data_IF_657143785951
#
_entry.id   IF_657143785951
#
_cell.length_a   1.000
_cell.length_b   1.000
_cell.length_c   1.000
_cell.angle_alpha   90.00
_cell.angle_beta   90.00
_cell.angle_gamma   90.00
#
_symmetry.space_group_name_H-M   'P 1'
#
loop_
_entity.id
_entity.type
_entity.pdbx_description
1 polymer ?
#
# COMPACT_ATOMS: atom_id res chain seq x y z
N UNK A 1 31.71 8.58 -45.61
CA UNK A 1 30.76 7.41 -45.09
C UNK A 1 32.58 7.36 -44.13
N UNK A 2 33.62 7.18 -44.50
CA UNK A 2 34.33 7.13 -43.01
C UNK A 2 34.52 7.54 -41.99
N UNK A 3 34.10 9.29 -41.80
CA UNK A 3 34.49 9.50 -40.60
C UNK A 3 33.03 9.51 -40.08
N UNK A 4 32.21 9.05 -40.46
CA UNK A 4 30.57 8.50 -39.58
C UNK A 4 31.02 7.13 -39.36
N UNK A 5 31.44 6.19 -39.93
CA UNK A 5 31.69 5.12 -39.09
C UNK A 5 32.61 5.22 -38.05
N UNK A 6 33.70 6.18 -37.91
CA UNK A 6 35.07 5.91 -37.51
C UNK A 6 34.01 6.95 -35.47
N UNK A 7 32.96 7.60 -36.01
CA UNK A 7 32.40 8.16 -34.75
C UNK A 7 32.08 7.27 -34.37
N UNK A 8 30.83 6.40 -35.00
CA UNK A 8 29.98 5.66 -34.61
C UNK A 8 30.82 4.44 -33.86
N UNK A 9 31.65 3.78 -34.06
CA UNK A 9 32.66 2.90 -33.98
C UNK A 9 33.07 3.69 -32.36
N UNK A 10 33.89 4.86 -32.34
CA UNK A 10 34.13 5.49 -31.04
C UNK A 10 33.35 5.36 -30.05
N UNK A 11 31.71 5.98 -30.21
CA UNK A 11 31.12 6.08 -29.68
C UNK A 11 30.71 4.13 -28.73
N UNK A 12 30.47 3.87 -29.85
CA UNK A 12 30.34 2.05 -29.80
C UNK A 12 31.14 1.77 -28.72
N UNK A 13 32.31 1.79 -28.73
CA UNK A 13 33.60 1.39 -27.47
C UNK A 13 33.24 1.86 -26.45
N UNK A 14 33.33 3.73 -26.21
CA UNK A 14 32.74 4.50 -25.31
C UNK A 14 31.56 4.14 -24.51
N UNK A 15 30.59 3.36 -24.81
CA UNK A 15 29.38 3.21 -24.52
C UNK A 15 29.57 1.80 -24.34
N UNK A 16 30.04 0.59 -24.19
CA UNK A 16 30.81 -0.74 -23.83
C UNK A 16 31.61 -0.46 -22.74
N UNK A 17 32.55 0.59 -22.81
CA UNK A 17 33.66 0.51 -21.15
C UNK A 17 32.62 1.40 -20.51
N UNK A 18 31.94 2.06 -20.27
CA UNK A 18 30.44 2.75 -19.60
C UNK A 18 29.66 1.38 -18.65
N UNK A 19 29.34 1.01 -19.81
CA UNK A 19 27.97 -0.33 -19.65
C UNK A 19 28.91 -1.41 -18.43
N UNK A 20 30.26 -1.75 -19.34
CA UNK A 20 30.76 -2.18 -18.36
C UNK A 20 31.66 -1.78 -16.99
N UNK A 21 31.77 -1.03 -17.06
CA UNK A 21 31.96 0.26 -15.52
C UNK A 21 30.99 0.31 -14.35
N UNK A 22 29.86 0.74 -15.48
CA UNK A 22 29.03 1.13 -14.68
C UNK A 22 27.33 -0.53 -14.25
N UNK A 23 27.85 -1.58 -14.63
CA UNK A 23 27.54 -2.85 -14.27
C UNK A 23 27.37 -3.02 -12.77
N UNK A 24 26.29 -2.91 -12.17
CA UNK A 24 25.74 -2.85 -10.51
C UNK A 24 25.98 -4.63 -10.91
N UNK A 25 26.63 -5.31 -9.63
CA UNK A 25 27.22 -6.60 -9.71
C UNK A 25 25.78 -7.13 -9.06
N UNK A 26 25.13 -7.95 -9.65
CA UNK A 26 23.89 -8.77 -9.31
C UNK A 26 24.26 -9.51 -8.41
N UNK A 27 23.16 -9.55 -7.00
CA UNK A 27 23.31 -9.90 -5.76
C UNK A 27 22.24 -11.11 -6.20
N UNK A 28 22.86 -12.26 -6.70
CA UNK A 28 22.23 -13.55 -6.56
C UNK A 28 21.36 -13.79 -5.71
N UNK A 29 21.77 -13.54 -4.01
CA UNK A 29 20.59 -13.52 -3.01
C UNK A 29 19.42 -12.89 -3.11
N UNK A 30 19.78 -11.66 -3.72
CA UNK A 30 18.38 -10.43 -3.60
C UNK A 30 17.98 -10.54 -4.77
N UNK A 31 17.92 -11.60 -5.75
CA UNK A 31 16.90 -12.10 -6.95
C UNK A 31 16.38 -13.19 -6.51
N UNK A 32 17.03 -14.00 -5.76
CA UNK A 32 16.36 -15.56 -5.47
C UNK A 32 15.21 -14.95 -4.42
N UNK A 33 15.48 -13.79 -3.16
CA UNK A 33 14.56 -13.42 -2.63
C UNK A 33 13.82 -12.80 -3.06
N UNK A 34 14.07 -11.76 -4.42
CA UNK A 34 12.86 -11.19 -4.99
C UNK A 34 11.77 -12.13 -6.06
N UNK A 35 12.56 -13.33 -6.29
CA UNK A 35 11.52 -14.09 -6.74
C UNK A 35 9.97 -14.76 -6.28
N UNK A 36 10.57 -14.75 -4.79
CA UNK A 36 10.00 -15.20 -3.25
C UNK A 36 8.66 -14.43 -3.37
N UNK A 37 9.07 -13.02 -2.89
CA UNK A 37 8.55 -11.83 -2.93
C UNK A 37 7.27 -11.76 -4.23
N UNK A 38 6.01 -11.05 -3.23
CA UNK A 38 4.39 -11.37 -4.28
C UNK A 38 4.84 -9.95 -5.56
N UNK A 39 5.99 -9.40 -5.65
CA UNK A 39 6.08 -8.80 -6.92
C UNK A 39 4.83 -7.02 -6.63
N UNK A 40 4.21 -7.11 -5.61
CA UNK A 40 2.92 -5.90 -5.38
C UNK A 40 3.87 -4.50 -5.21
N UNK A 41 4.79 -4.28 -5.25
CA UNK A 41 5.81 -3.16 -5.25
C UNK A 41 5.14 -1.71 -4.19
N UNK A 42 4.23 -2.37 -3.46
CA UNK A 42 3.36 -1.79 -2.34
C UNK A 42 3.72 -0.88 -1.50
N UNK A 43 5.24 -0.87 -1.04
CA UNK A 43 6.32 -0.20 -0.29
C UNK A 43 5.73 0.26 1.24
N UNK A 44 4.80 -1.07 1.51
CA UNK A 44 4.38 -1.46 2.96
C UNK A 44 5.27 -2.24 3.96
N UNK A 45 6.18 -2.34 3.52
CA UNK A 45 7.38 -2.69 4.09
C UNK A 45 8.09 -1.94 4.60
N UNK A 46 7.98 -0.78 4.13
CA UNK A 46 9.16 0.41 4.26
C UNK A 46 9.98 1.06 3.57
N UNK A 47 10.00 -0.02 2.70
CA UNK A 47 11.08 -0.56 1.66
C UNK A 47 10.36 0.45 -0.09
N UNK A 48 11.26 0.53 -0.69
CA UNK A 48 10.87 1.51 -2.17
C UNK A 48 10.12 0.26 -2.96
N UNK A 49 10.02 -0.70 -2.67
CA UNK A 49 9.86 -2.06 -3.39
C UNK A 49 10.06 -3.14 -3.07
N UNK A 50 9.13 -3.88 -3.72
CA UNK A 50 10.25 -5.49 -3.49
C UNK A 50 11.64 -5.67 -3.91
N UNK A 51 12.50 -5.02 -4.63
CA UNK A 51 13.55 -5.14 -5.11
C UNK A 51 14.54 -4.49 -4.21
N UNK A 52 13.82 -3.34 -3.37
CA UNK A 52 14.82 -2.53 -2.11
C UNK A 52 14.68 -3.26 -0.90
N UNK A 53 13.58 -3.96 -0.58
CA UNK A 53 13.37 -5.16 0.12
C UNK A 53 14.31 -6.15 0.20
N UNK A 54 14.34 -6.74 -1.35
CA UNK A 54 15.36 -8.25 -1.48
C UNK A 54 16.43 -7.34 -1.35
N UNK A 55 17.19 -6.76 -1.80
CA UNK A 55 18.62 -6.10 -1.15
C UNK A 55 18.81 -5.67 -0.08
N UNK A 56 17.86 -5.32 0.59
CA UNK A 56 18.00 -4.52 2.38
C UNK A 56 18.21 -6.51 3.21
N UNK A 57 17.45 -7.22 2.40
CA UNK A 57 17.35 -8.49 3.12
C UNK A 57 18.09 -9.41 3.07
N UNK A 58 19.22 -9.03 1.55
CA UNK A 58 20.50 -9.40 1.18
C UNK A 58 22.24 -9.49 2.16
N UNK A 59 21.34 -8.15 2.21
CA UNK A 59 22.43 -7.38 3.24
C UNK A 59 22.41 -7.74 4.84
N UNK A 60 21.03 -8.04 5.08
CA UNK A 60 20.72 -8.19 6.31
C UNK A 60 20.44 -7.00 7.15
N UNK A 61 20.37 -5.98 6.65
CA UNK A 61 19.81 -5.19 7.07
C UNK A 61 18.08 -4.81 7.24
N UNK A 62 17.77 -5.75 6.89
CA UNK A 62 16.32 -5.82 7.43
C UNK A 62 15.73 -7.31 7.50
N UNK A 63 15.18 -7.30 8.41
CA UNK A 63 14.43 -8.69 8.97
C UNK A 63 13.56 -9.29 8.18
N UNK A 64 13.14 -10.67 7.87
CA UNK A 64 12.19 -11.61 7.07
C UNK A 64 10.70 -10.94 7.79
N UNK A 65 10.28 -11.06 6.87
CA UNK A 65 8.36 -10.87 7.56
C UNK A 65 7.87 -9.70 7.83
N UNK A 66 8.41 -8.62 7.18
CA UNK A 66 7.86 -7.57 6.92
C UNK A 66 6.83 -7.47 5.44
N UNK A 67 7.07 -8.50 4.83
CA UNK A 67 6.14 -8.22 4.10
C UNK A 67 4.63 -8.58 4.31
N UNK A 68 3.96 -7.90 4.00
CA UNK A 68 2.06 -8.10 4.62
C UNK A 68 1.50 -8.56 3.52
N UNK A 69 1.72 -8.32 2.04
CA UNK A 69 0.92 -9.17 1.53
C UNK A 69 1.78 -10.74 0.64
N UNK A 70 2.72 -10.94 1.54
CA UNK A 70 3.21 -12.09 1.43
C UNK A 70 3.15 -13.33 2.23
N UNK A 71 2.94 -12.61 3.88
CA UNK A 71 2.21 -12.78 4.75
C UNK A 71 3.53 -14.43 4.95
N UNK A 72 3.05 -15.35 6.00
CA UNK A 72 3.74 -16.35 6.74
C UNK A 72 4.74 -17.02 5.58
N UNK A 73 3.71 -17.59 4.60
CA UNK A 73 5.00 -18.17 3.72
C UNK A 73 5.80 -18.06 2.84
N UNK A 74 5.65 -16.12 2.06
CA UNK A 74 6.60 -15.74 1.79
C UNK A 74 8.00 -15.36 2.71
N UNK A 75 7.51 -15.20 4.24
CA UNK A 75 8.70 -14.87 5.37
C UNK A 75 9.44 -16.24 5.64
N UNK A 76 8.52 -17.24 5.66
CA UNK A 76 9.00 -18.77 6.03
C UNK A 76 10.18 -18.76 4.85
N UNK A 77 9.77 -18.58 3.60
CA UNK A 77 10.62 -18.74 2.48
C UNK A 77 12.22 -17.76 2.57
N UNK A 78 11.51 -16.69 2.71
CA UNK A 78 13.13 -15.21 3.00
C UNK A 78 13.80 -15.93 4.07
N UNK A 79 13.24 -16.52 4.88
CA UNK A 79 13.89 -16.98 6.04
C UNK A 79 14.67 -18.19 5.68
N UNK A 80 14.46 -19.57 5.08
CA UNK A 80 14.56 -20.57 4.39
C UNK A 80 16.67 -19.86 3.79
N UNK A 81 16.15 -19.30 2.61
CA UNK A 81 17.16 -18.09 1.87
C UNK A 81 18.09 -17.94 2.59
N UNK A 82 17.78 -17.22 3.82
CA UNK A 82 19.14 -16.22 4.80
C UNK A 82 19.71 -17.16 5.38
N UNK A 83 19.30 -18.33 6.35
CA UNK A 83 19.50 -19.53 7.50
C UNK A 83 18.84 -18.75 8.71
N UNK A 84 17.62 -17.95 8.49
CA UNK A 84 17.54 -17.20 9.54
C UNK A 84 16.61 -18.17 10.60
N UNK A 85 15.95 -18.55 11.21
CA UNK A 85 14.93 -19.26 11.79
C UNK A 85 13.34 -18.76 11.63
N UNK A 86 12.87 -19.46 12.19
CA UNK A 86 11.22 -19.32 11.76
C UNK A 86 11.07 -17.98 12.36
N UNK A 87 10.06 -17.00 11.72
CA UNK A 87 9.74 -15.67 11.98
C UNK A 87 8.29 -15.34 11.92
N UNK A 88 7.96 -15.32 12.79
CA UNK A 88 5.92 -15.04 13.62
C UNK A 88 5.71 -13.70 12.84
N UNK A 89 5.16 -14.00 11.91
CA UNK A 89 4.37 -12.86 11.10
C UNK A 89 2.92 -12.68 12.27
N UNK A 90 2.95 -11.59 12.10
CA UNK A 90 1.13 -10.78 12.81
C UNK A 90 0.58 -10.27 11.64
N UNK A 91 -0.56 -11.29 11.38
CA UNK A 91 -1.33 -10.59 10.09
C UNK A 91 -2.19 -9.63 10.73
N UNK A 92 -2.24 -8.79 9.74
CA UNK A 92 -2.59 -7.24 10.07
C UNK A 92 -3.97 -7.16 9.19
N UNK A 93 -5.22 -6.62 8.99
CA UNK A 93 -5.82 -6.00 8.18
C UNK A 93 -6.18 -4.83 8.15
N UNK A 94 -6.61 -4.32 6.89
CA UNK A 94 -7.40 -3.06 7.03
C UNK A 94 -8.44 -2.78 7.62
N UNK A 95 -8.98 -1.68 8.17
CA UNK A 95 -9.98 -1.55 8.76
C UNK A 95 -10.62 0.03 8.88
N UNK A 96 -11.77 0.11 8.53
CA UNK A 96 -12.53 1.84 8.38
C UNK A 96 -12.69 2.38 9.28
N UNK A 97 -12.21 3.35 10.00
CA UNK A 97 -12.54 4.07 11.11
C UNK A 97 -13.78 4.62 11.18
N UNK A 98 -15.11 4.52 10.17
CA UNK A 98 -16.30 4.98 10.24
C UNK A 98 -17.27 4.05 10.40
N UNK A 99 -18.49 4.53 11.35
CA UNK A 99 -19.31 3.59 11.19
C UNK A 99 -20.65 4.70 10.54
N UNK A 100 -20.34 5.57 9.97
CA UNK A 100 -21.38 6.35 9.21
C UNK A 100 -22.17 6.28 7.89
N UNK A 101 -22.77 5.00 8.37
CA UNK A 101 -23.93 5.15 6.80
C UNK A 101 -25.11 6.19 7.01
N UNK A 102 -25.52 6.12 5.41
CA UNK A 102 -27.12 6.72 5.17
C UNK A 102 -27.83 6.38 6.74
N UNK A 103 -28.14 5.50 7.14
CA UNK A 103 -28.61 5.23 7.93
C UNK A 103 -28.29 6.43 9.65
N UNK A 104 -27.80 6.38 9.66
CA UNK A 104 -26.55 7.02 10.77
C UNK A 104 -26.31 8.78 10.78
N UNK A 105 -26.24 9.05 9.31
CA UNK A 105 -25.60 10.36 8.58
C UNK A 105 -25.90 10.75 7.10
N UNK A 106 -26.17 12.15 6.79
CA UNK A 106 -26.45 12.37 6.13
C UNK A 106 -25.67 13.43 5.30
N UNK A 107 -25.87 13.80 3.89
CA UNK A 107 -25.03 14.67 2.99
C UNK A 107 -25.94 16.26 3.52
N UNK A 108 -24.39 16.92 3.39
CA UNK A 108 -24.59 18.41 4.22
C UNK A 108 -24.89 18.94 2.73
N UNK A 109 -24.68 18.13 1.05
CA UNK A 109 -24.49 19.22 0.06
C UNK A 109 -24.67 18.05 -0.85
N UNK A 110 -25.21 18.44 -1.87
CA UNK A 110 -25.33 17.83 -3.22
C UNK A 110 -24.29 17.79 -3.77
N UNK A 111 -23.51 16.96 -4.43
CA UNK A 111 -22.22 17.07 -5.26
C UNK A 111 -22.18 16.67 -6.24
N UNK A 112 -22.61 17.52 -7.78
CA UNK A 112 -22.24 16.97 -9.02
C UNK A 112 -20.95 17.27 -9.78
N UNK A 113 -19.62 16.39 -9.26
CA UNK A 113 -18.48 16.56 -10.00
C UNK A 113 -18.42 15.12 -9.89
N UNK A 114 -16.89 14.79 -10.14
CA UNK A 114 -16.00 13.63 -10.51
C UNK A 114 -16.26 12.94 -9.54
N UNK A 115 -16.84 11.54 -9.35
CA UNK A 115 -16.93 10.43 -8.31
C UNK A 115 -16.05 9.66 -7.72
N UNK A 116 -15.15 10.72 -6.89
CA UNK A 116 -13.98 10.23 -5.93
C UNK A 116 -13.35 11.43 -4.64
N UNK A 117 -13.62 10.91 -3.88
CA UNK A 117 -13.41 10.63 -1.98
C UNK A 117 -12.79 12.13 -2.43
N UNK A 118 -11.34 12.01 -3.23
CA UNK A 118 -10.40 13.11 -3.22
C UNK A 118 -11.06 14.43 -3.38
N UNK A 119 -11.43 14.29 -4.64
CA UNK A 119 -12.30 15.71 -5.32
C UNK A 119 -13.12 16.19 -5.06
N UNK A 120 -13.85 15.55 -4.13
CA UNK A 120 -14.84 16.05 -3.27
C UNK A 120 -15.02 16.52 -2.41
N UNK A 121 -13.13 16.47 -1.27
CA UNK A 121 -12.72 16.93 -0.15
C UNK A 121 -12.23 17.90 -0.16
N UNK A 122 -12.08 18.57 -1.59
CA UNK A 122 -11.46 19.79 -1.85
C UNK A 122 -12.85 20.87 -1.29
N UNK A 123 -14.11 20.30 -1.41
CA UNK A 123 -15.39 21.35 -1.02
C UNK A 123 -15.57 21.10 0.03
N UNK A 124 -15.62 21.97 0.58
CA UNK A 124 -16.24 22.47 2.14
C UNK A 124 -15.61 21.04 2.87
N UNK A 125 -14.52 20.42 2.89
CA UNK A 125 -14.41 19.26 3.40
C UNK A 125 -14.73 17.61 2.83
N UNK A 126 -15.53 18.33 1.80
CA UNK A 126 -16.62 16.69 1.49
C UNK A 126 -17.95 16.71 1.99
N UNK A 127 -18.54 16.00 1.25
CA UNK A 127 -20.26 15.72 1.55
C UNK A 127 -21.12 15.76 2.23
N UNK A 128 -20.35 14.56 3.42
CA UNK A 128 -20.96 14.13 4.39
C UNK A 128 -21.10 15.07 5.70
N UNK A 129 -22.30 15.50 6.18
CA UNK A 129 -22.33 16.03 7.10
C UNK A 129 -21.20 15.48 8.35
N UNK A 130 -20.77 14.43 8.65
CA UNK A 130 -19.65 14.39 9.24
C UNK A 130 -18.40 14.97 8.62
N UNK A 131 -17.54 15.39 9.05
CA UNK A 131 -16.60 16.04 8.84
C UNK A 131 -14.94 15.47 8.66
N UNK A 132 -15.70 13.92 9.73
CA UNK A 132 -14.34 13.40 10.03
C UNK A 132 -14.95 11.73 8.82
N UNK A 133 -16.07 11.92 8.56
CA UNK A 133 -16.64 10.55 8.17
C UNK A 133 -16.53 10.19 6.46
N UNK A 134 -16.93 8.96 6.25
CA UNK A 134 -16.71 8.66 5.25
C UNK A 134 -17.44 8.92 4.22
N UNK A 135 -16.93 9.28 2.84
CA UNK A 135 -17.90 10.25 1.51
C UNK A 135 -18.45 9.18 1.04
N UNK A 136 -18.33 7.65 0.27
CA UNK A 136 -18.73 6.32 0.41
C UNK A 136 -18.34 6.35 -1.34
N UNK A 137 -17.75 7.43 -1.78
CA UNK A 137 -17.32 7.53 -2.83
C UNK A 137 -16.61 6.44 -3.65
N UNK A 138 -16.03 5.78 -3.08
CA UNK A 138 -15.15 3.90 -3.29
C UNK A 138 -13.67 4.92 -3.79
N UNK A 139 -13.13 5.38 -3.78
CA UNK A 139 -11.39 6.01 -3.85
C UNK A 139 -10.59 4.47 -3.25
N UNK A 140 -11.10 4.26 -2.05
CA UNK A 140 -9.99 3.45 -1.70
C UNK A 140 -10.54 1.38 -2.07
N UNK A 141 -11.96 1.55 -2.86
CA UNK A 141 -11.96 0.11 -3.38
C UNK A 141 -11.43 0.44 -4.78
N UNK A 142 -11.52 1.23 -5.40
CA UNK A 142 -10.91 1.54 -6.93
C UNK A 142 -9.26 0.88 -6.97
N UNK A 143 -8.47 1.50 -5.88
CA UNK A 143 -7.14 0.97 -5.54
C UNK A 143 -7.19 -0.31 -5.11
N UNK A 144 -7.81 -1.12 -4.34
CA UNK A 144 -7.53 -2.03 -4.26
C UNK A 144 -7.58 -3.69 -5.33
N UNK A 145 -6.50 -4.25 -5.42
CA UNK A 145 -6.01 -5.40 -6.24
C UNK A 145 -6.91 -6.67 -6.07
N UNK A 146 -7.41 -6.25 -4.38
CA UNK A 146 -7.30 -7.91 -4.11
C UNK A 146 -9.22 -8.25 -3.55
N UNK A 147 -9.77 -6.33 -4.35
CA UNK A 147 -11.41 -6.80 -4.07
C UNK A 147 -11.48 -6.99 -2.68
N UNK A 148 -11.10 -6.60 -1.97
CA UNK A 148 -11.49 -6.70 -0.48
C UNK A 148 -12.13 -5.86 0.15
N UNK A 149 -12.44 -4.37 -0.25
CA UNK A 149 -13.17 -3.28 0.04
C UNK A 149 -14.33 -3.16 -1.13
N UNK A 150 -15.67 -3.02 -0.31
CA UNK A 150 -16.75 -2.63 -1.10
C UNK A 150 -17.53 -1.26 0.06
N UNK A 151 -17.95 -0.53 -1.40
CA UNK A 151 -18.60 0.29 -0.72
C UNK A 151 -20.22 0.37 -0.73
N UNK A 152 -20.94 -0.14 0.56
CA UNK A 152 -22.65 0.25 0.37
C UNK A 152 -22.57 1.66 1.53
N UNK A 153 -24.09 1.43 1.43
CA UNK A 153 -25.01 2.37 1.87
C UNK A 153 -23.99 4.08 2.65
N UNK A 154 -23.33 4.53 1.82
CA UNK A 154 -22.40 5.51 2.33
C UNK A 154 -20.83 5.46 2.81
N UNK A 155 -21.09 4.38 2.60
CA UNK A 155 -19.56 4.03 3.51
C UNK A 155 -18.55 2.66 3.03
N UNK A 156 -17.17 2.67 3.45
CA UNK A 156 -16.82 1.85 3.13
C UNK A 156 -16.67 0.61 3.54
N UNK A 157 -16.45 -0.72 3.48
CA UNK A 157 -16.41 -1.67 4.73
C UNK A 157 -15.26 -2.33 3.48
N UNK A 158 -14.04 -3.29 4.74
CA UNK A 158 -13.01 -3.92 4.25
C UNK A 158 -13.08 -5.68 4.64
N UNK A 159 -13.56 -6.48 3.96
CA UNK A 159 -13.44 -8.33 4.42
C UNK A 159 -12.07 -8.53 4.62
N UNK A 160 -11.98 -8.90 6.05
CA UNK A 160 -10.16 -9.23 6.55
C UNK A 160 -9.96 -10.47 6.08
N UNK A 161 -10.29 -11.49 5.51
CA UNK A 161 -10.55 -12.81 4.76
C UNK A 161 -9.58 -12.39 3.10
N UNK A 162 -10.01 -11.58 2.78
CA UNK A 162 -9.43 -10.82 1.50
C UNK A 162 -8.07 -9.98 1.51
N UNK A 163 -8.36 -9.30 2.83
CA UNK A 163 -7.11 -8.32 2.92
C UNK A 163 -5.73 -8.97 2.82
N UNK A 164 -4.93 -8.61 1.60
CA UNK A 164 -3.88 -8.63 1.99
C UNK A 164 -2.52 -7.55 2.96
N UNK A 165 -2.92 -6.19 3.18
CA UNK A 165 -2.41 -5.37 3.99
C UNK A 165 -1.20 -4.73 3.10
N UNK A 166 -1.44 -4.28 1.92
CA UNK A 166 -0.91 -3.79 1.34
C UNK A 166 -1.30 -2.49 1.26
N UNK A 167 -1.37 -1.60 1.96
CA UNK A 167 -1.78 0.04 2.49
C UNK A 167 -2.04 0.83 1.43
N UNK A 168 -2.33 -0.04 0.12
CA UNK A 168 -2.87 1.11 -1.37
C UNK A 168 -3.93 2.01 -0.53
N UNK A 169 -5.04 1.16 -0.27
CA UNK A 169 -6.55 1.55 0.34
C UNK A 169 -5.79 3.43 1.66
N UNK A 170 -4.68 2.82 2.46
CA UNK A 170 -4.71 4.04 3.59
C UNK A 170 -4.40 5.14 2.77
N UNK A 171 -3.46 4.68 1.82
CA UNK A 171 -2.82 6.36 0.78
C UNK A 171 -3.71 6.66 0.02
N UNK A 172 -4.32 6.05 -0.47
CA UNK A 172 -6.18 6.75 -1.31
C UNK A 172 -6.83 7.50 -0.57
N UNK A 173 -7.39 7.31 0.96
CA UNK A 173 -8.82 7.66 1.93
C UNK A 173 -7.79 9.30 2.53
N UNK A 174 -8.26 10.81 1.58
CA UNK A 174 -8.60 11.56 1.84
C UNK A 174 -8.57 11.94 3.39
N UNK A 175 -9.75 11.19 3.83
CA UNK A 175 -9.78 11.32 4.79
C UNK A 175 -9.21 10.63 6.56
N UNK A 176 -7.94 9.70 5.66
CA UNK A 176 -6.80 9.33 6.75
C UNK A 176 -8.15 8.02 7.48
N UNK A 177 -8.75 7.43 6.86
CA UNK A 177 -9.70 6.44 8.01
C UNK A 177 -9.87 5.20 7.99
N UNK A 178 -8.36 4.41 6.99
CA UNK A 178 -8.03 3.05 7.15
C UNK A 178 -6.81 3.12 7.99
N UNK A 179 -6.93 2.19 8.75
CA UNK A 179 -5.64 2.30 9.63
C UNK A 179 -5.45 0.49 9.49
N UNK A 180 -4.30 0.22 9.97
CA UNK A 180 -4.42 -1.62 9.77
C UNK A 180 -4.32 -1.56 11.70
N UNK A 181 -4.74 -2.73 11.60
CA UNK A 181 -5.23 -3.49 12.78
C UNK A 181 -4.76 -5.22 13.00
N UNK A 182 -4.04 -5.52 13.90
CA UNK A 182 -3.80 -6.79 14.49
C UNK A 182 -5.33 -7.83 14.13
N UNK A 183 -5.08 -8.68 13.37
CA UNK A 183 -6.39 -9.73 13.06
C UNK A 183 -6.76 -10.47 14.50
N UNK A 184 -5.67 -10.49 15.58
CA UNK A 184 -5.90 -11.01 17.23
C UNK A 184 -6.52 -9.84 17.79
N UNK A 185 -6.97 -8.49 17.44
CA UNK A 185 -7.48 -7.71 18.04
C UNK A 185 -9.02 -7.56 18.34
N UNK A 186 -9.82 -8.10 19.98
CA UNK A 186 -10.52 -8.07 19.76
C UNK A 186 -11.75 -7.10 19.99
N UNK A 187 -11.36 -6.00 19.96
CA UNK A 187 -11.94 -4.52 20.45
C UNK A 187 -10.89 -3.77 19.50
N UNK A 188 -11.75 -2.91 18.82
CA UNK A 188 -11.09 -1.54 18.09
C UNK A 188 -12.28 -0.40 18.00
N UNK A 189 -11.84 0.62 18.05
CA UNK A 189 -12.69 2.30 17.77
C UNK A 189 -13.03 1.82 16.28
N UNK A 190 -13.85 2.34 16.14
CA UNK A 190 -14.51 2.53 14.64
C UNK A 190 -15.05 3.58 14.25
N UNK A 191 -14.41 4.75 15.19
CA UNK A 191 -14.77 6.25 15.04
C UNK A 191 -13.47 7.35 15.17
N UNK A 192 -13.51 8.19 13.93
CA UNK A 192 -12.53 8.87 13.77
C UNK A 192 -13.15 10.38 14.27
N UNK A 193 -14.33 10.45 14.50
CA UNK A 193 -14.17 11.73 15.11
C UNK A 193 -13.84 12.31 16.53
N UNK A 194 -13.29 13.51 16.55
CA UNK A 194 -12.68 14.20 17.48
C UNK A 194 -13.55 15.11 18.20
N UNK A 195 -14.82 15.76 17.85
CA UNK A 195 -15.26 16.68 18.47
C UNK A 195 -15.94 16.27 19.61
N UNK A 196 -16.32 17.72 20.49
CA UNK A 196 -16.87 17.20 21.57
C UNK A 196 -18.04 16.57 21.49
N UNK A 197 -18.58 15.87 22.33
CA UNK A 197 -20.11 15.55 22.55
C UNK A 197 -21.38 16.07 22.00
N UNK A 198 -21.27 17.38 22.87
CA UNK A 198 -22.06 18.63 22.68
C UNK A 198 -21.72 19.35 21.07
N UNK A 199 -20.83 18.90 20.32
CA UNK A 199 -20.78 19.67 18.86
C UNK A 199 -21.59 18.52 17.93
N UNK A 200 -21.74 17.05 18.48
CA UNK A 200 -22.64 16.33 17.30
C UNK A 200 -23.70 15.80 17.56
N UNK A 201 -24.42 16.48 18.57
CA UNK A 201 -25.58 16.52 18.51
C UNK A 201 -26.06 17.87 17.99
#
# INVERSE_FOLDING_TARGET
VLIVAGIGLLAGIILAVASAIMAVPKDEKAEAILEVLPGANCGACGFSGCSGYAAALSKGEAQPGLCSPGGEACAKACAELLGTGDVAVEKKTALVHCMGSYDCTSDKMRYDGIDSCAASTLLAGGISSCRYGCMGMGDCAAVCEYGAINVCNGMASIDPAKCRGCAKCTAACPKGLISFVPLKKQAVVRCSNCDKGAETM
#
